data_IF_949246605476
#
_entry.id   IF_949246605476
#
_cell.length_a   1.000
_cell.length_b   1.000
_cell.length_c   1.000
_cell.angle_alpha   90.00
_cell.angle_beta   90.00
_cell.angle_gamma   90.00
#
_symmetry.space_group_name_H-M   'P 1'
#
loop_
_entity.id
_entity.type
_entity.pdbx_description
1 polymer ?
#
# COMPACT_ATOMS: atom_id res chain seq x y z
N UNK A 1 13.80 10.70 19.31
CA UNK A 1 13.63 9.65 18.52
C UNK A 1 12.37 8.98 18.35
N UNK A 2 12.54 8.67 17.07
CA UNK A 2 11.00 7.98 16.63
C UNK A 2 10.73 6.79 17.19
N UNK A 3 9.26 6.87 17.95
CA UNK A 3 8.91 6.06 18.80
C UNK A 3 8.33 4.71 17.90
N UNK A 4 8.99 3.83 17.18
CA UNK A 4 8.62 3.01 15.84
C UNK A 4 7.08 1.95 16.93
N UNK A 5 5.97 2.14 16.75
CA UNK A 5 4.95 1.33 17.33
C UNK A 5 4.27 -0.26 16.43
N UNK A 6 4.44 -1.33 16.56
CA UNK A 6 4.09 -2.25 16.11
C UNK A 6 2.91 -1.84 15.71
N UNK A 7 2.22 -3.00 14.91
CA UNK A 7 0.66 -2.82 14.53
C UNK A 7 -0.23 -3.30 15.45
N UNK A 8 0.49 -4.32 16.66
CA UNK A 8 -0.15 -4.72 17.99
C UNK A 8 -0.69 -3.73 18.59
N UNK A 9 0.12 -2.56 18.90
CA UNK A 9 0.20 -0.97 19.96
C UNK A 9 -0.75 -0.08 19.78
N UNK A 10 -1.60 -0.44 18.31
CA UNK A 10 -2.59 0.49 18.11
C UNK A 10 -4.08 -0.29 17.66
N UNK A 11 -4.94 0.73 18.25
CA UNK A 11 -6.13 0.68 17.29
C UNK A 11 -6.40 1.07 15.83
N UNK A 12 -6.93 0.13 15.04
CA UNK A 12 -7.12 0.34 13.67
C UNK A 12 -8.35 0.01 12.88
N UNK A 13 -9.54 -0.03 14.24
CA UNK A 13 -10.50 -0.50 13.95
C UNK A 13 -11.48 0.59 13.05
N UNK A 14 -12.06 0.43 11.85
CA UNK A 14 -12.63 1.89 11.09
C UNK A 14 -11.65 2.84 10.55
N UNK A 15 -10.69 2.54 11.17
CA UNK A 15 -9.70 3.52 10.22
C UNK A 15 -9.25 3.04 9.07
N UNK A 16 -8.67 3.92 8.36
CA UNK A 16 -7.78 3.99 6.93
C UNK A 16 -6.82 3.49 7.21
N UNK A 17 -5.88 2.26 6.98
CA UNK A 17 -4.70 1.75 7.12
C UNK A 17 -4.08 1.96 5.57
N UNK A 18 -2.77 2.85 5.51
CA UNK A 18 -2.31 2.24 4.12
C UNK A 18 -1.15 1.84 4.28
N UNK A 19 -0.98 0.29 4.37
CA UNK A 19 0.25 -0.24 4.51
C UNK A 19 1.02 -0.93 2.78
N UNK A 20 2.51 -0.13 3.50
CA UNK A 20 3.43 -0.15 2.11
C UNK A 20 3.97 -1.48 1.93
N UNK A 21 3.52 -2.28 1.08
CA UNK A 21 4.47 -3.80 0.89
C UNK A 21 5.29 -3.51 0.13
N UNK A 22 5.94 -4.92 -0.08
CA UNK A 22 7.09 -5.10 -1.29
C UNK A 22 6.31 -6.29 -1.94
N UNK A 23 5.94 -6.00 -3.14
CA UNK A 23 4.78 -7.39 -4.40
C UNK A 23 5.95 -6.59 -5.36
N UNK A 24 6.94 -6.65 -5.06
CA UNK A 24 7.91 -6.44 -6.55
C UNK A 24 8.58 -7.91 -6.72
N UNK A 25 8.02 -8.48 -7.68
CA UNK A 25 7.73 -10.06 -7.67
C UNK A 25 7.88 -10.00 -9.12
N UNK A 26 8.48 -11.51 -9.59
CA UNK A 26 8.49 -11.70 -11.01
C UNK A 26 7.63 -12.55 -11.55
N UNK A 27 7.40 -11.89 -12.88
CA UNK A 27 5.83 -11.97 -13.51
C UNK A 27 6.38 -12.66 -14.81
N UNK A 28 5.72 -13.64 -15.54
CA UNK A 28 5.47 -13.96 -16.84
C UNK A 28 4.85 -13.73 -17.23
N UNK A 29 4.36 -12.94 -18.21
CA UNK A 29 3.23 -12.22 -18.21
C UNK A 29 1.97 -11.82 -17.37
N UNK A 30 1.15 -12.63 -16.83
CA UNK A 30 0.36 -12.53 -15.94
C UNK A 30 0.63 -13.22 -14.45
N UNK A 31 1.47 -14.18 -14.71
CA UNK A 31 1.50 -15.17 -13.94
C UNK A 31 2.49 -15.16 -13.19
N UNK A 32 2.53 -14.88 -11.61
CA UNK A 32 4.11 -14.76 -10.35
C UNK A 32 4.78 -15.98 -10.46
N UNK A 33 6.13 -15.76 -10.79
CA UNK A 33 6.65 -17.03 -10.34
C UNK A 33 7.23 -17.20 -9.23
N UNK A 34 7.35 -16.11 -8.28
CA UNK A 34 7.89 -16.34 -6.86
C UNK A 34 6.89 -15.27 -6.06
N UNK A 35 5.58 -15.96 -5.58
CA UNK A 35 5.13 -15.20 -4.38
C UNK A 35 5.40 -14.86 -2.91
N UNK A 36 6.96 -15.61 -2.72
CA UNK A 36 7.32 -15.21 -1.59
C UNK A 36 7.05 -14.29 -0.91
N UNK A 37 7.23 -12.92 -1.67
CA UNK A 37 6.62 -11.54 -0.91
C UNK A 37 5.73 -11.30 -0.36
N UNK A 38 4.56 -12.18 -1.34
CA UNK A 38 3.14 -11.84 -1.17
C UNK A 38 3.09 -12.49 0.07
N UNK A 39 3.13 -14.07 0.42
CA UNK A 39 3.60 -14.77 1.87
C UNK A 39 3.83 -13.85 2.88
N UNK A 40 5.16 -13.88 2.78
CA UNK A 40 5.39 -12.32 3.77
C UNK A 40 4.87 -11.34 4.34
N UNK A 41 3.76 -10.72 3.12
CA UNK A 41 3.26 -9.76 3.66
C UNK A 41 1.63 -10.22 4.24
N UNK A 42 1.15 -11.30 4.49
CA UNK A 42 0.07 -11.87 4.64
C UNK A 42 -0.08 -12.07 6.05
N UNK A 43 0.54 -12.02 7.11
CA UNK A 43 0.28 -11.55 8.49
C UNK A 43 0.37 -10.15 8.80
N UNK A 44 0.67 -9.52 7.95
CA UNK A 44 0.11 -8.07 8.34
C UNK A 44 -0.50 -7.75 8.06
N UNK A 45 -1.07 -7.89 6.97
CA UNK A 45 -2.85 -8.24 5.75
C UNK A 45 -3.49 -8.67 6.89
N UNK A 46 -3.73 -9.88 7.49
CA UNK A 46 -4.55 -10.68 8.20
C UNK A 46 -5.09 -9.89 9.50
N UNK A 47 -3.75 -9.52 10.12
CA UNK A 47 -3.90 -8.21 11.65
C UNK A 47 -4.78 -7.51 11.05
N UNK A 48 -4.52 -6.14 10.29
CA UNK A 48 -5.31 -5.46 9.95
C UNK A 48 -6.56 -5.76 9.79
N UNK A 49 -6.93 -6.95 8.70
CA UNK A 49 -8.09 -6.96 9.05
C UNK A 49 -9.15 -7.84 10.12
N UNK A 50 -8.10 -8.52 10.68
CA UNK A 50 -8.80 -8.53 12.05
C UNK A 50 -9.18 -7.69 13.39
N UNK A 51 -8.42 -6.87 13.06
CA UNK A 51 -8.63 -6.02 13.74
C UNK A 51 -9.59 -4.56 13.34
N UNK A 52 -10.34 -5.30 12.11
CA UNK A 52 -11.30 -4.35 11.64
C UNK A 52 -10.77 -2.96 10.70
N UNK A 53 -9.91 -2.57 10.10
CA UNK A 53 -8.69 -1.69 9.75
C UNK A 53 -9.53 -1.86 8.38
N UNK A 54 -9.37 -0.69 7.78
CA UNK A 54 -10.12 -0.56 6.34
C UNK A 54 -8.51 -0.52 5.60
N UNK A 55 -7.99 -1.68 4.58
CA UNK A 55 -6.75 -1.77 4.05
C UNK A 55 -6.53 -1.42 2.74
N UNK A 56 -5.54 -0.46 3.09
CA UNK A 56 -5.07 0.39 1.34
C UNK A 56 -3.71 -0.21 1.48
N UNK A 57 -3.59 -1.39 0.48
CA UNK A 57 -2.09 -2.01 0.03
C UNK A 57 -1.41 -0.47 -0.91
N UNK A 58 0.05 -0.57 -0.81
CA UNK A 58 0.87 0.08 -1.89
C UNK A 58 2.21 -0.58 -2.22
N UNK A 59 2.27 -0.59 -3.23
CA UNK A 59 3.78 -1.31 -3.91
C UNK A 59 4.13 -0.62 -5.40
N UNK A 60 5.58 -0.62 -5.33
CA UNK A 60 6.18 -0.72 -6.71
C UNK A 60 6.65 -2.21 -7.32
N UNK A 61 6.37 -2.18 -8.56
CA UNK A 61 6.67 -3.22 -9.17
C UNK A 61 7.55 -2.72 -10.23
N UNK A 62 8.71 -3.64 -10.53
CA UNK A 62 9.78 -2.88 -11.77
C UNK A 62 10.33 -1.49 -11.92
N UNK A 63 10.28 -1.48 -12.85
CA UNK A 63 10.92 -0.04 -13.18
C UNK A 63 10.51 1.01 -14.39
N UNK A 64 8.98 0.83 -13.96
CA UNK A 64 8.20 1.86 -15.37
C UNK A 64 8.43 3.03 -15.70
N UNK A 65 8.46 3.49 -16.65
CA UNK A 65 8.77 5.21 -16.85
C UNK A 65 7.18 5.95 -17.15
N UNK A 66 6.09 4.86 -16.55
CA UNK A 66 4.71 5.55 -16.63
C UNK A 66 3.76 4.72 -16.66
N UNK A 67 2.54 5.00 -17.02
CA UNK A 67 1.47 3.88 -16.72
C UNK A 67 1.98 2.60 -17.69
N UNK A 68 2.04 1.41 -17.63
CA UNK A 68 2.22 0.21 -18.34
C UNK A 68 1.46 -0.88 -17.73
N UNK A 69 0.71 -1.64 -18.54
CA UNK A 69 0.46 -2.74 -18.02
C UNK A 69 1.12 -3.75 -17.92
N UNK A 70 2.26 -3.49 -18.41
CA UNK A 70 3.54 -5.24 -18.11
C UNK A 70 4.03 -4.73 -16.86
N UNK A 71 3.89 -3.67 -16.05
CA UNK A 71 4.06 -3.61 -14.36
C UNK A 71 2.97 -2.98 -13.67
N UNK A 72 1.63 -3.86 -13.92
CA UNK A 72 0.02 -3.44 -13.46
C UNK A 72 0.53 -4.51 -12.14
N UNK A 73 0.20 -4.09 -11.24
CA UNK A 73 -0.28 -4.63 -9.86
C UNK A 73 -1.79 -5.72 -10.05
N UNK A 74 -2.37 -5.34 -10.90
CA UNK A 74 -3.38 -6.10 -10.92
C UNK A 74 -3.15 -8.06 -11.22
N UNK A 75 -2.32 -8.52 -11.60
CA UNK A 75 -2.27 -10.44 -11.16
C UNK A 75 -1.86 -10.00 -10.08
N UNK A 76 -0.78 -9.19 -9.18
CA UNK A 76 -0.73 -9.41 -7.57
C UNK A 76 -2.10 -9.51 -7.01
N UNK A 77 -2.77 -8.51 -7.18
CA UNK A 77 -4.63 -7.99 -6.38
C UNK A 77 -5.24 -9.57 -6.46
N UNK A 78 -5.09 -10.00 -8.02
CA UNK A 78 -5.90 -11.71 -8.61
C UNK A 78 -5.27 -12.64 -7.14
N UNK A 79 -3.96 -12.60 -6.88
CA UNK A 79 -3.04 -14.18 -5.80
C UNK A 79 -3.73 -13.28 -4.55
N UNK A 80 -3.76 -12.48 -4.00
CA UNK A 80 -3.75 -11.91 -2.97
C UNK A 80 -4.92 -12.13 -2.42
N UNK A 81 -5.63 -12.15 -3.51
CA UNK A 81 -7.73 -12.59 -3.12
C UNK A 81 -7.30 -13.65 -2.81
N UNK A 82 -6.88 -15.12 -3.61
CA UNK A 82 -6.75 -16.42 -3.47
C UNK A 82 -5.92 -16.57 -2.23
N UNK A 83 -4.91 -15.92 -1.62
CA UNK A 83 -4.32 -16.22 -0.49
C UNK A 83 -4.60 -15.81 0.68
N UNK A 84 -5.21 -14.69 0.75
CA UNK A 84 -6.40 -14.34 1.79
C UNK A 84 -7.67 -14.70 2.15
N UNK A 85 -8.11 -15.30 0.84
CA UNK A 85 -9.78 -16.13 1.15
C UNK A 85 -11.04 -14.80 0.87
N UNK A 86 -10.42 -13.49 0.78
CA UNK A 86 -11.25 -12.86 0.01
C UNK A 86 -10.85 -12.12 -0.59
N UNK A 87 -11.81 -11.20 -1.37
CA UNK A 87 -11.29 -9.87 -2.34
C UNK A 87 -10.68 -9.22 -2.00
N UNK A 88 -9.93 -8.89 -3.06
CA UNK A 88 -8.82 -7.97 -2.52
C UNK A 88 -8.99 -7.06 -3.97
N UNK A 89 -9.45 -5.62 -3.85
CA UNK A 89 -10.23 -4.87 -4.91
C UNK A 89 -9.21 -4.47 -5.76
N UNK A 90 -9.01 -4.59 -6.74
CA UNK A 90 -7.78 -3.72 -7.42
C UNK A 90 -8.41 -2.20 -7.91
N UNK A 91 -7.69 -1.09 -7.23
CA UNK A 91 -8.07 0.25 -7.68
C UNK A 91 -7.25 0.54 -8.66
N UNK A 92 -7.66 -0.04 -10.02
CA UNK A 92 -7.02 0.31 -11.59
C UNK A 92 -7.29 1.82 -11.71
N UNK A 93 -5.72 2.41 -11.43
CA UNK A 93 -5.94 4.03 -11.76
C UNK A 93 -4.09 4.47 -11.64
N UNK A 94 -4.26 4.62 -13.51
CA UNK A 94 -3.05 5.38 -13.76
C UNK A 94 -2.23 6.15 -13.31
N UNK A 95 -3.57 6.93 -12.31
CA UNK A 95 -2.38 8.19 -11.47
C UNK A 95 -2.50 7.66 -9.98
N UNK A 96 -2.27 6.52 -10.06
CA UNK A 96 -2.55 5.58 -8.43
C UNK A 96 -3.51 6.14 -7.10
N UNK A 97 -3.18 7.57 -7.14
CA UNK A 97 -3.94 8.08 -6.06
C UNK A 97 -5.08 9.56 -7.10
N UNK A 98 -5.84 8.47 -7.97
CA UNK A 98 -7.03 9.24 -8.81
C UNK A 98 -8.08 9.23 -8.87
N UNK A 99 -9.16 9.69 -9.54
CA UNK A 99 -10.65 9.08 -8.93
C UNK A 99 -10.96 7.81 -8.66
N UNK A 100 -10.68 6.93 -9.57
CA UNK A 100 -10.64 5.52 -9.26
C UNK A 100 -10.38 5.06 -8.11
N UNK A 101 -9.24 5.51 -7.89
CA UNK A 101 -8.28 4.77 -6.28
C UNK A 101 -8.99 5.50 -5.16
N UNK A 102 -9.60 7.05 -5.60
CA UNK A 102 -10.28 8.04 -3.83
C UNK A 102 -11.85 7.10 -4.16
N UNK A 103 -12.94 6.86 -5.21
CA UNK A 103 -13.77 5.84 -5.51
C UNK A 103 -13.67 4.90 -4.53
N UNK A 104 -12.97 4.16 -4.34
CA UNK A 104 -12.67 2.61 -3.97
C UNK A 104 -12.60 3.14 -2.23
N UNK A 105 -11.48 3.73 -2.65
CA UNK A 105 -11.13 4.11 -0.81
C UNK A 105 -12.59 4.80 -0.18
N UNK A 106 -13.42 5.41 -0.69
CA UNK A 106 -14.30 6.02 0.00
C UNK A 106 -15.64 5.28 0.32
N UNK A 107 -15.86 4.19 -0.68
CA UNK A 107 -16.27 3.01 -0.23
C UNK A 107 -16.00 1.65 0.22
N UNK A 108 -14.98 1.99 1.44
CA UNK A 108 -14.73 0.61 2.01
C UNK A 108 -15.09 0.42 3.26
N UNK A 109 -15.38 -0.63 3.30
CA UNK A 109 -15.80 -1.39 4.96
C UNK A 109 -14.79 -1.66 6.08
N UNK A 110 -14.92 -1.70 7.01
CA UNK A 110 -13.86 -2.30 7.94
C UNK A 110 -13.62 -3.66 7.42
N UNK A 111 -12.51 -4.30 7.44
CA UNK A 111 -12.23 -5.26 6.86
C UNK A 111 -12.04 -5.04 5.83
N UNK A 112 -12.39 -4.70 4.73
CA UNK A 112 -11.76 -4.72 3.06
C UNK A 112 -10.43 -4.59 3.05
N UNK A 113 -10.09 -4.82 1.54
CA UNK A 113 -8.67 -4.98 1.64
C UNK A 113 -8.88 -4.11 -0.07
N UNK A 114 -8.27 -3.01 -0.54
CA UNK A 114 -7.69 -2.47 -1.51
C UNK A 114 -6.36 -2.73 -2.05
N UNK A 115 -5.94 -3.01 -3.12
CA UNK A 115 -4.44 -2.47 -3.56
C UNK A 115 -4.73 -1.59 -4.59
N UNK A 116 -4.23 -0.29 -4.49
CA UNK A 116 -3.44 0.42 -5.62
C UNK A 116 -2.61 -0.04 -6.65
N UNK A 117 -2.72 0.44 -7.78
CA UNK A 117 -1.97 0.83 -8.98
C UNK A 117 -0.47 0.89 -8.38
N UNK A 118 0.47 0.32 -9.42
CA UNK A 118 2.05 0.69 -9.39
C UNK A 118 2.47 1.39 -8.77
N UNK A 119 3.00 2.07 -8.02
CA UNK A 119 3.07 3.48 -7.25
C UNK A 119 4.48 4.21 -8.41
N UNK A 120 4.92 3.52 -9.06
CA UNK A 120 5.99 3.75 -9.99
C UNK A 120 5.66 4.39 -11.25
N UNK A 121 4.47 4.28 -11.08
CA UNK A 121 3.77 4.65 -12.46
C UNK A 121 3.49 6.47 -12.55
N UNK A 122 3.80 6.63 -11.19
CA UNK A 122 4.04 8.49 -10.93
C UNK A 122 5.54 8.93 -11.21
N UNK A 123 6.13 9.43 -11.57
CA UNK A 123 7.88 9.93 -11.48
C UNK A 123 8.08 10.31 -10.50
N UNK A 124 7.25 11.18 -9.23
CA UNK A 124 7.13 11.71 -7.81
C UNK A 124 7.42 10.77 -7.18
N UNK A 125 7.43 9.15 -7.37
CA UNK A 125 7.00 8.08 -6.23
C UNK A 125 9.16 7.68 -5.43
N UNK A 126 10.06 7.77 -6.85
CA UNK A 126 10.98 8.13 -6.83
C UNK A 126 11.96 9.04 -6.28
N UNK A 127 11.00 10.17 -6.52
CA UNK A 127 11.75 11.58 -6.12
C UNK A 127 11.17 12.43 -5.21
N UNK A 128 10.56 11.91 -4.56
CA UNK A 128 9.66 11.74 -2.96
C UNK A 128 9.05 13.18 -3.26
N UNK A 129 8.05 13.64 -4.40
CA UNK A 129 7.56 14.45 -4.57
C UNK A 129 6.49 14.76 -3.60
N UNK A 130 6.17 16.11 -3.13
CA UNK A 130 5.47 16.48 -1.92
C UNK A 130 4.01 16.08 -2.49
N UNK A 131 3.24 16.57 -3.97
CA UNK A 131 2.35 16.48 -4.51
C UNK A 131 1.54 15.05 -4.24
N UNK A 132 2.56 13.63 -4.49
CA UNK A 132 2.26 12.41 -4.94
C UNK A 132 2.16 12.05 -3.16
N UNK A 133 2.95 12.50 -2.22
CA UNK A 133 3.01 12.15 -0.91
C UNK A 133 1.21 12.39 -0.42
N UNK A 134 1.20 14.07 -0.36
CA UNK A 134 -0.09 14.82 0.32
C UNK A 134 -1.18 13.63 -0.32
N UNK A 135 -1.23 12.90 -1.55
CA UNK A 135 -2.32 12.39 -2.10
C UNK A 135 -2.24 10.78 -1.36
N UNK A 136 -1.12 10.21 -1.53
CA UNK A 136 -1.14 9.52 -0.25
C UNK A 136 -1.54 9.53 1.15
N UNK A 137 -1.05 10.06 1.21
CA UNK A 137 -1.40 10.37 3.09
C UNK A 137 -2.76 10.75 3.35
N UNK A 138 -3.41 11.54 2.15
CA UNK A 138 -5.01 11.81 1.86
C UNK A 138 -5.88 10.44 2.16
N UNK A 139 -5.36 9.30 1.70
CA UNK A 139 -6.00 8.39 1.53
C UNK A 139 -6.13 7.43 2.59
N UNK A 140 -5.68 7.78 4.07
CA UNK A 140 -5.18 7.00 5.19
C UNK A 140 -5.32 7.73 6.56
N UNK A 141 -5.62 7.34 7.59
CA UNK A 141 -5.53 7.70 8.70
C UNK A 141 -4.62 7.03 9.51
N UNK A 142 -3.50 6.04 8.97
CA UNK A 142 -2.71 5.09 9.55
C UNK A 142 -1.64 4.83 8.62
N UNK A 143 -0.50 4.93 8.64
CA UNK A 143 0.63 4.61 7.69
C UNK A 143 1.10 3.53 8.12
N UNK A 144 1.36 1.91 7.56
CA UNK A 144 2.26 1.13 8.32
C UNK A 144 3.04 0.64 7.24
N UNK A 145 4.22 0.70 7.56
CA UNK A 145 5.55 0.36 6.51
C UNK A 145 6.00 -1.29 6.53
N UNK A 146 5.77 -2.31 5.88
CA UNK A 146 6.08 -3.57 5.68
C UNK A 146 7.30 -3.80 3.84
N UNK A 147 7.72 -2.36 4.06
CA UNK A 147 8.22 -2.76 2.67
C UNK A 147 10.23 -2.78 3.24
N UNK A 148 10.45 -3.69 3.81
CA UNK A 148 11.81 -4.08 4.10
C UNK A 148 12.78 -3.23 2.89
N UNK A 149 12.78 -4.03 1.50
CA UNK A 149 13.44 -3.60 0.89
C UNK A 149 13.85 -2.06 0.22
N UNK A 150 12.43 -1.47 0.91
CA UNK A 150 12.78 0.26 0.51
C UNK A 150 12.69 1.25 1.71
N UNK A 151 12.97 0.43 2.92
CA UNK A 151 12.38 1.54 3.89
C UNK A 151 13.70 2.13 4.29
N UNK A 152 14.85 2.61 3.60
CA UNK A 152 16.06 2.65 3.56
C UNK A 152 16.35 4.13 2.89
N UNK A 153 14.97 4.38 1.94
CA UNK A 153 15.05 4.92 0.57
C UNK A 153 13.85 5.71 0.49
N UNK A 154 13.98 7.27 0.20
CA UNK A 154 13.36 8.13 0.12
C UNK A 154 12.49 8.83 -0.55
N UNK A 155 11.45 7.54 -0.64
CA UNK A 155 10.21 7.12 -1.70
C UNK A 155 8.70 7.90 -1.49
N UNK A 156 8.03 8.44 -2.29
CA UNK A 156 6.33 9.39 -1.90
C UNK A 156 5.74 8.26 -0.65
N UNK A 157 5.64 6.72 -0.88
CA UNK A 157 4.99 5.94 0.02
C UNK A 157 5.73 5.27 1.30
N UNK A 158 6.92 5.78 1.37
CA UNK A 158 7.43 5.46 2.87
C UNK A 158 7.20 7.01 3.15
N UNK A 159 8.57 7.55 2.84
CA UNK A 159 9.29 9.05 4.01
C UNK A 159 8.04 9.96 3.68
N UNK A 160 7.68 10.22 2.05
CA UNK A 160 6.94 11.53 2.22
C UNK A 160 5.35 11.39 2.65
N UNK A 161 4.94 10.09 2.59
CA UNK A 161 3.51 9.99 3.00
C UNK A 161 3.49 9.93 4.59
N UNK A 162 4.53 9.37 4.92
CA UNK A 162 4.59 9.07 6.80
C UNK A 162 4.63 10.89 7.38
N UNK A 163 5.35 11.71 6.63
CA UNK A 163 5.51 13.18 7.06
C UNK A 163 4.30 13.53 7.29
N UNK A 164 3.22 13.46 5.93
CA UNK A 164 1.71 14.07 5.76
C UNK A 164 1.01 13.35 6.82
N UNK A 165 1.28 12.26 7.35
CA UNK A 165 -0.20 11.48 7.90
C UNK A 165 0.53 11.99 9.73
N UNK A 166 2.02 12.04 9.55
CA UNK A 166 2.18 12.62 11.36
C UNK A 166 2.03 13.93 11.36
N UNK A 167 1.63 14.65 10.39
CA UNK A 167 1.25 16.19 10.74
C UNK A 167 -0.67 16.25 11.28
N UNK A 168 -0.98 15.77 10.75
CA UNK A 168 -2.56 15.15 10.46
C UNK A 168 -3.57 15.48 11.54
N UNK A 169 -2.46 14.06 12.24
CA UNK A 169 -3.46 13.24 13.19
C UNK A 169 -2.98 12.97 14.50
N UNK A 170 -1.63 13.08 14.86
CA UNK A 170 -1.02 12.73 15.92
C UNK A 170 -1.05 11.42 15.60
N UNK A 171 -0.58 11.14 14.61
CA UNK A 171 -0.92 9.82 13.73
C UNK A 171 0.87 8.50 13.83
N UNK A 172 0.67 7.76 13.87
CA UNK A 172 1.33 6.76 14.65
C UNK A 172 2.63 5.82 12.78
N UNK A 173 3.40 6.00 12.91
CA UNK A 173 4.18 5.00 11.89
C UNK A 173 4.68 3.81 12.31
N UNK A 174 3.95 2.62 11.53
CA UNK A 174 4.21 1.18 12.65
C UNK A 174 5.00 0.48 11.22
N UNK A 175 6.23 -0.05 12.04
CA UNK A 175 6.90 -0.94 11.50
C UNK A 175 7.00 -2.36 12.25
N UNK A 176 6.95 -3.27 11.14
CA UNK A 176 7.27 -4.64 11.48
C UNK A 176 8.80 -5.68 11.27
#
# INVERSE_FOLDING_TARGET
MLNKKSIDDINVKGKRVLCRCDFNVPLDGSRITDETRLVAALPTIKKLIADGGKVILCSHLGKPKGPDAAFSLAPVAKRLSELLGQEVKFAADPEVVGPNAKAAVAEMKDGDVILLENTRYRAEETKNGDEFSKELASLCDVFVNDAFGTAHRAHCSNVGAVSYTHLRAHETTLHL
#
